data_IF_904235543548
#
_entry.id   IF_904235543548
#
_cell.length_a   1.000
_cell.length_b   1.000
_cell.length_c   1.000
_cell.angle_alpha   90.00
_cell.angle_beta   90.00
_cell.angle_gamma   90.00
#
_symmetry.space_group_name_H-M   'P 1'
#
loop_
_entity.id
_entity.type
_entity.pdbx_description
1 polymer ?
#
# COMPACT_ATOMS: atom_id res chain seq x y z
N UNK A 1 -22.86 -0.47 -1.76
CA UNK A 1 -23.90 -1.44 -2.68
C UNK A 1 -23.14 -2.03 -3.75
N UNK A 2 -22.57 -0.60 -4.83
CA UNK A 2 -22.10 -1.09 -5.84
C UNK A 2 -20.77 -1.84 -5.69
N UNK A 3 -19.73 -1.36 -4.68
CA UNK A 3 -18.55 -1.77 -4.49
C UNK A 3 -18.51 -3.36 -4.20
N UNK A 4 -19.47 -3.51 -3.20
CA UNK A 4 -19.98 -4.95 -3.06
C UNK A 4 -20.03 -6.04 -4.13
N UNK A 5 -20.79 -5.91 -5.30
CA UNK A 5 -21.07 -6.33 -6.48
C UNK A 5 -20.30 -6.84 -7.65
N UNK A 6 -19.31 -5.68 -7.84
CA UNK A 6 -18.33 -5.58 -8.28
C UNK A 6 -16.75 -6.74 -7.90
N UNK A 7 -16.74 -6.55 -6.50
CA UNK A 7 -16.21 -7.50 -5.66
C UNK A 7 -16.81 -8.95 -5.65
N UNK A 8 -17.83 -9.19 -5.39
CA UNK A 8 -18.59 -10.74 -5.52
C UNK A 8 -18.30 -10.93 -7.06
N UNK A 9 -18.22 -10.10 -7.92
CA UNK A 9 -18.34 -10.62 -9.57
C UNK A 9 -17.01 -10.82 -10.04
N UNK A 10 -15.58 -9.81 -9.75
CA UNK A 10 -14.72 -10.55 -9.70
C UNK A 10 -14.22 -11.55 -9.23
N UNK A 11 -14.52 -11.69 -7.99
CA UNK A 11 -14.11 -13.14 -7.17
C UNK A 11 -14.27 -14.21 -7.63
N UNK A 12 -15.95 -14.59 -8.32
CA UNK A 12 -16.50 -15.20 -8.88
C UNK A 12 -15.67 -15.77 -10.17
N UNK A 13 -15.38 -14.56 -11.13
CA UNK A 13 -14.85 -14.38 -12.50
C UNK A 13 -13.10 -15.19 -12.28
N UNK A 14 -12.61 -14.61 -11.13
CA UNK A 14 -11.11 -15.84 -10.66
C UNK A 14 -11.38 -16.99 -10.30
N UNK A 15 -12.80 -17.14 -9.70
CA UNK A 15 -12.71 -18.59 -9.01
C UNK A 15 -12.74 -19.33 -9.77
N UNK A 16 -13.30 -18.85 -11.17
CA UNK A 16 -13.97 -19.81 -12.31
C UNK A 16 -13.03 -20.18 -13.69
N UNK A 17 -11.94 -18.79 -13.49
CA UNK A 17 -11.52 -18.97 -14.93
C UNK A 17 -9.87 -18.78 -14.79
N UNK A 18 -9.35 -18.44 -13.41
CA UNK A 18 -8.04 -18.18 -13.29
C UNK A 18 -7.24 -19.13 -12.15
N UNK A 19 -8.30 -20.33 -11.67
CA UNK A 19 -8.01 -21.19 -10.53
C UNK A 19 -6.67 -21.95 -10.81
N UNK A 20 -6.27 -22.47 -12.25
CA UNK A 20 -5.13 -23.31 -12.23
C UNK A 20 -3.41 -22.25 -12.18
N UNK A 21 -4.00 -20.83 -12.36
CA UNK A 21 -2.51 -19.92 -12.03
C UNK A 21 -2.09 -19.54 -10.26
N UNK A 22 -3.58 -19.95 -9.52
CA UNK A 22 -2.93 -19.76 -8.15
C UNK A 22 -1.94 -20.19 -7.75
N UNK A 23 -1.39 -21.53 -7.93
CA UNK A 23 -0.11 -22.24 -6.85
C UNK A 23 0.82 -21.18 -7.88
N UNK A 24 1.28 -20.46 -9.00
CA UNK A 24 2.56 -19.98 -9.31
C UNK A 24 2.35 -18.71 -8.42
N UNK A 25 1.03 -17.97 -8.81
CA UNK A 25 1.06 -16.82 -8.53
C UNK A 25 1.45 -16.99 -6.70
N UNK A 26 0.58 -17.62 -5.57
CA UNK A 26 1.62 -18.27 -4.68
C UNK A 26 2.39 -18.18 -4.62
N UNK A 27 3.09 -19.27 -5.30
CA UNK A 27 4.89 -19.22 -5.08
C UNK A 27 5.34 -18.07 -5.49
N UNK A 28 5.31 -16.90 -5.96
CA UNK A 28 6.09 -15.91 -6.55
C UNK A 28 5.35 -14.56 -5.68
N UNK A 29 4.67 -14.53 -4.79
CA UNK A 29 4.13 -13.76 -3.74
C UNK A 29 5.11 -14.47 -2.55
N UNK A 30 4.93 -15.98 -2.14
CA UNK A 30 5.85 -16.22 -0.86
C UNK A 30 7.43 -15.96 -1.17
N UNK A 31 7.94 -15.99 -2.20
CA UNK A 31 9.20 -15.42 -2.33
C UNK A 31 9.52 -13.53 -2.56
N UNK A 32 8.19 -13.04 -3.03
CA UNK A 32 8.49 -11.73 -2.66
C UNK A 32 7.99 -11.32 -1.14
N UNK A 33 7.57 -11.80 -0.21
CA UNK A 33 6.97 -11.44 1.17
C UNK A 33 8.56 -12.35 2.14
N UNK A 34 9.06 -13.24 1.45
CA UNK A 34 10.21 -13.50 2.18
C UNK A 34 11.12 -12.54 2.03
N UNK A 35 11.09 -11.91 0.77
CA UNK A 35 11.99 -11.23 0.56
C UNK A 35 11.83 -9.82 1.44
N UNK A 36 9.92 -9.31 1.04
CA UNK A 36 10.28 -7.91 1.77
C UNK A 36 10.22 -8.12 3.22
N UNK A 37 9.42 -9.21 3.84
CA UNK A 37 9.65 -9.05 5.48
C UNK A 37 11.00 -8.63 6.02
N UNK A 38 12.20 -9.44 5.12
CA UNK A 38 13.35 -9.46 5.76
C UNK A 38 13.87 -8.21 5.47
N UNK A 39 13.62 -7.41 3.82
CA UNK A 39 14.45 -6.33 3.58
C UNK A 39 13.22 -5.12 4.67
N UNK A 40 12.62 -4.93 4.82
CA UNK A 40 11.26 -4.37 5.55
C UNK A 40 11.99 -3.18 6.20
N UNK A 41 13.04 -3.16 7.82
CA UNK A 41 14.17 -2.36 8.09
C UNK A 41 14.87 -1.94 7.25
N UNK A 42 15.14 -2.37 6.10
CA UNK A 42 15.98 -1.94 5.08
C UNK A 42 15.98 -0.44 4.43
N UNK A 43 14.34 -0.77 4.04
CA UNK A 43 13.53 0.62 3.46
C UNK A 43 13.81 1.87 4.27
N UNK A 44 13.34 1.50 5.67
CA UNK A 44 13.48 2.31 6.29
C UNK A 44 14.96 2.93 6.83
N UNK A 45 15.94 2.57 7.06
CA UNK A 45 17.08 2.62 6.78
C UNK A 45 17.63 2.96 5.48
N UNK A 46 17.24 2.91 4.88
CA UNK A 46 17.40 3.82 3.45
C UNK A 46 16.90 5.45 3.71
N UNK A 47 15.89 5.27 3.94
CA UNK A 47 15.41 6.42 4.08
C UNK A 47 16.15 7.39 4.98
N UNK A 48 16.12 6.63 5.73
CA UNK A 48 16.58 7.77 7.25
C UNK A 48 18.25 8.21 6.54
N UNK A 49 18.81 7.77 6.26
CA UNK A 49 20.28 7.28 5.52
C UNK A 49 20.05 8.44 4.72
N UNK A 50 19.30 8.13 3.45
CA UNK A 50 18.99 9.06 2.76
C UNK A 50 18.90 10.49 3.14
N UNK A 51 17.80 10.79 4.32
CA UNK A 51 17.52 11.88 4.86
C UNK A 51 18.87 13.13 5.57
N UNK A 52 19.32 12.19 6.30
CA UNK A 52 21.01 12.60 6.86
C UNK A 52 21.90 12.95 5.84
N UNK A 53 21.79 12.40 4.54
CA UNK A 53 23.15 12.83 3.13
C UNK A 53 22.26 14.20 2.82
N UNK A 54 20.91 14.19 2.81
CA UNK A 54 20.52 15.07 2.14
C UNK A 54 20.47 16.26 2.68
N UNK A 55 20.12 16.50 4.24
CA UNK A 55 20.74 17.47 5.31
C UNK A 55 21.88 18.41 4.97
N UNK A 56 22.74 16.94 4.94
CA UNK A 56 24.21 17.37 5.49
C UNK A 56 25.07 18.00 4.14
N UNK A 57 24.60 17.43 2.93
CA UNK A 57 25.52 17.60 1.73
C UNK A 57 24.92 18.38 0.58
N UNK A 58 23.38 18.20 0.46
CA UNK A 58 22.86 18.37 -0.72
C UNK A 58 21.94 19.71 -0.60
N UNK A 59 21.49 20.41 1.19
CA UNK A 59 20.83 21.45 1.07
C UNK A 59 19.68 21.45 0.19
N UNK A 60 18.93 20.14 -0.40
CA UNK A 60 18.15 20.24 -1.22
C UNK A 60 16.54 19.91 -0.86
N UNK A 61 15.69 20.98 -1.05
CA UNK A 61 14.67 20.89 -0.07
C UNK A 61 13.91 19.56 -0.44
N UNK A 62 13.67 19.09 -2.16
CA UNK A 62 13.35 18.31 -3.02
C UNK A 62 13.46 16.56 -2.23
N UNK A 63 15.19 16.65 -2.03
CA UNK A 63 15.57 15.16 -1.58
C UNK A 63 15.06 15.02 -0.13
N UNK A 64 14.82 15.68 0.63
CA UNK A 64 14.77 16.20 1.81
C UNK A 64 13.27 15.77 2.29
N UNK A 65 12.57 16.39 1.08
CA UNK A 65 10.98 16.31 1.40
C UNK A 65 10.12 14.66 0.80
N UNK A 66 11.05 14.20 -0.03
CA UNK A 66 10.66 13.13 -0.51
C UNK A 66 11.43 11.95 0.52
N UNK A 67 12.49 11.98 1.30
CA UNK A 67 12.90 10.88 2.48
C UNK A 67 11.91 11.20 3.88
N UNK A 68 11.49 12.35 3.89
CA UNK A 68 10.61 12.60 5.10
C UNK A 68 9.03 12.08 4.90
N UNK A 69 8.39 12.31 3.72
CA UNK A 69 7.44 11.88 3.01
C UNK A 69 7.57 10.57 2.86
N UNK A 70 8.46 9.73 2.80
CA UNK A 70 8.84 8.10 2.54
C UNK A 70 8.41 7.35 3.83
N UNK A 71 9.37 7.79 4.81
CA UNK A 71 8.93 7.62 6.04
C UNK A 71 7.44 7.72 6.36
N UNK A 72 7.19 8.58 6.54
CA UNK A 72 5.74 9.25 6.97
C UNK A 72 4.82 8.51 6.54
N UNK A 73 4.61 7.69 5.19
CA UNK A 73 4.26 7.05 4.38
C UNK A 73 4.10 5.56 4.80
N UNK A 74 5.10 5.74 4.86
CA UNK A 74 5.77 3.66 5.13
C UNK A 74 5.26 3.53 6.61
N UNK A 75 5.30 4.70 7.71
CA UNK A 75 4.85 4.05 8.75
C UNK A 75 3.38 4.67 8.95
N UNK A 76 2.48 5.46 8.69
CA UNK A 76 1.47 5.88 8.92
C UNK A 76 0.40 4.73 7.98
N UNK A 77 0.49 4.39 7.17
CA UNK A 77 0.04 3.40 6.04
C UNK A 77 -0.30 2.01 6.88
N UNK A 78 1.25 1.85 7.27
CA UNK A 78 0.84 0.27 8.46
C UNK A 78 -0.19 0.36 9.27
N UNK A 79 -0.16 1.80 10.32
CA UNK A 79 -0.86 1.70 11.43
C UNK A 79 -1.88 2.01 11.10
N UNK A 80 -2.65 2.92 10.07
CA UNK A 80 -4.06 2.88 9.44
C UNK A 80 -4.74 1.64 8.91
N UNK A 81 -3.81 1.53 8.24
CA UNK A 81 -4.28 -0.46 7.66
C UNK A 81 -4.21 -1.02 8.68
N UNK A 82 -3.92 -1.43 9.70
CA UNK A 82 -3.58 -2.05 10.78
C UNK A 82 -5.10 -1.82 11.60
N UNK A 83 -5.19 -0.49 11.77
CA UNK A 83 -6.48 -0.19 12.99
C UNK A 83 -7.69 -0.37 12.07
N UNK A 84 -8.11 0.00 10.57
CA UNK A 84 -9.37 -0.49 9.83
C UNK A 84 -9.36 -2.07 9.40
N UNK A 85 -8.33 -2.83 9.69
CA UNK A 85 -8.35 -4.22 9.80
C UNK A 85 -9.19 -4.25 10.93
N UNK A 86 -8.85 -4.01 11.98
CA UNK A 86 -9.78 -3.95 13.56
C UNK A 86 -11.35 -3.54 12.89
N UNK A 87 -11.10 -2.72 12.68
CA UNK A 87 -12.48 -1.50 12.69
C UNK A 87 -13.33 -2.45 11.76
N UNK A 88 -12.59 -2.76 10.59
CA UNK A 88 -13.81 -3.46 9.57
C UNK A 88 -14.15 -4.89 9.76
N UNK A 89 -12.95 -5.26 10.49
CA UNK A 89 -13.56 -6.82 10.23
C UNK A 89 -13.64 -7.76 9.35
N UNK A 90 -13.25 -7.39 8.11
CA UNK A 90 -13.99 -7.86 7.01
C UNK A 90 -13.67 -9.28 6.55
N UNK A 91 -14.46 -10.02 6.23
CA UNK A 91 -14.28 -11.67 5.47
C UNK A 91 -13.43 -11.74 4.31
N UNK A 92 -12.49 -12.10 3.85
CA UNK A 92 -11.31 -12.62 2.83
C UNK A 92 -12.75 -13.64 2.03
N UNK A 93 -12.79 -13.26 0.40
CA UNK A 93 -13.11 -14.54 -0.85
C UNK A 93 -13.06 -15.83 -0.53
N UNK A 94 -12.18 -16.04 -0.30
CA UNK A 94 -11.40 -17.76 -0.46
C UNK A 94 -12.19 -18.25 1.31
N UNK A 95 -12.34 -17.58 1.91
CA UNK A 95 -13.11 -18.15 3.12
C UNK A 95 -14.72 -18.04 2.83
N UNK A 96 -14.77 -16.87 2.58
CA UNK A 96 -16.41 -17.18 1.93
C UNK A 96 -16.94 -18.08 1.08
N UNK A 97 -16.02 -18.06 -0.13
CA UNK A 97 -16.25 -19.44 -0.91
C UNK A 97 -15.61 -21.32 -0.97
N UNK A 98 -15.10 -21.25 0.43
CA UNK A 98 -15.06 -22.16 0.88
C UNK A 98 -16.12 -22.91 1.98
N UNK A 99 -16.64 -21.77 2.65
CA UNK A 99 -17.76 -22.52 3.71
C UNK A 99 -19.15 -21.86 3.08
N UNK A 100 -19.05 -21.83 1.29
CA UNK A 100 -20.43 -21.68 1.07
C UNK A 100 -21.18 -20.51 1.57
N UNK A 101 -20.63 -18.87 1.90
CA UNK A 101 -21.14 -18.39 2.77
C UNK A 101 -21.57 -17.13 1.80
N UNK A 102 -23.41 -17.21 1.50
CA UNK A 102 -24.17 -16.38 0.60
C UNK A 102 -24.83 -15.22 1.21
N UNK A 103 -24.51 -13.35 1.11
CA UNK A 103 -25.01 -12.97 1.52
C UNK A 103 -23.98 -11.41 1.82
N UNK A 104 -25.17 -10.53 2.01
CA UNK A 104 -24.38 -9.47 2.14
C UNK A 104 -23.47 -8.98 2.96
N UNK A 105 -23.44 -10.01 4.08
CA UNK A 105 -22.86 -9.62 5.31
C UNK A 105 -21.39 -9.75 5.52
N UNK A 106 -20.38 -9.51 4.89
CA UNK A 106 -19.06 -9.60 5.10
C UNK A 106 -18.12 -8.52 5.90
N UNK A 107 -18.46 -7.69 6.86
CA UNK A 107 -18.10 -6.89 7.43
C UNK A 107 -18.46 -6.68 8.83
N UNK A 108 -17.51 -6.56 9.79
CA UNK A 108 -17.82 -6.32 11.24
C UNK A 108 -17.95 -8.03 11.23
N UNK A 109 -17.05 -9.18 11.06
CA UNK A 109 -17.02 -10.47 11.52
C UNK A 109 -15.65 -10.88 11.71
N UNK A 110 -15.07 -10.22 12.68
CA UNK A 110 -13.43 -10.66 12.98
C UNK A 110 -12.80 -10.83 11.89
N UNK A 111 -13.14 -10.96 10.64
CA UNK A 111 -12.06 -10.97 9.45
C UNK A 111 -10.96 -9.59 9.22
N UNK A 112 -9.81 -9.72 8.39
CA UNK A 112 -8.63 -9.42 8.43
C UNK A 112 -8.52 -8.74 7.08
N UNK A 113 -9.61 -8.30 5.94
CA UNK A 113 -9.57 -8.74 4.71
C UNK A 113 -9.54 -7.30 4.47
N UNK A 114 -9.88 -5.83 4.83
CA UNK A 114 -9.93 -4.46 4.76
C UNK A 114 -9.44 -4.08 5.70
N UNK A 115 -8.41 -3.26 5.15
CA UNK A 115 -8.03 -2.99 3.48
C UNK A 115 -6.65 -3.66 3.43
N UNK A 116 -5.88 -4.06 2.45
CA UNK A 116 -5.47 -4.81 1.98
C UNK A 116 -3.70 -4.26 2.68
N UNK A 117 -3.31 -5.55 3.71
CA UNK A 117 -2.08 -4.70 4.01
C UNK A 117 -0.51 -5.04 2.44
N UNK A 118 -0.90 -6.01 2.40
CA UNK A 118 0.46 -5.92 1.34
C UNK A 118 0.44 -5.25 0.21
N UNK A 119 -1.23 -4.82 -0.33
CA UNK A 119 -1.44 -3.50 -1.39
C UNK A 119 -0.45 -2.14 -0.36
N UNK A 120 -1.02 -2.21 0.92
CA UNK A 120 -0.41 -1.04 1.41
C UNK A 120 1.22 -1.25 1.74
N UNK A 121 1.43 -2.14 2.13
CA UNK A 121 2.61 -2.15 2.19
C UNK A 121 3.90 -1.78 0.71
N UNK A 122 3.44 -2.34 -0.13
CA UNK A 122 4.24 -2.48 -1.54
C UNK A 122 3.99 -0.80 -1.72
N UNK A 123 2.56 -0.47 -2.23
CA UNK A 123 2.50 0.86 -2.64
C UNK A 123 3.36 1.99 -1.46
N UNK A 124 3.59 1.77 -0.92
CA UNK A 124 4.06 2.87 0.93
C UNK A 124 5.26 2.69 0.19
N UNK A 125 6.10 1.54 -0.30
CA UNK A 125 7.32 1.68 -0.94
C UNK A 125 8.28 1.90 -2.35
N UNK A 126 6.64 1.93 -2.71
CA UNK A 126 7.16 2.59 -4.59
C UNK A 126 5.94 3.58 -5.07
N UNK A 127 5.39 4.09 -4.67
CA UNK A 127 4.91 5.07 -4.84
C UNK A 127 5.32 6.72 -4.52
N UNK A 128 5.85 6.86 -3.00
CA UNK A 128 6.29 8.33 -2.79
C UNK A 128 7.67 8.04 -3.97
N UNK A 129 8.17 7.48 -4.33
CA UNK A 129 9.73 7.85 -5.47
C UNK A 129 8.88 8.10 -6.71
N UNK A 130 7.91 6.96 -7.15
CA UNK A 130 7.25 7.50 -8.12
C UNK A 130 6.71 8.98 -8.30
N UNK A 131 6.20 9.21 -7.36
CA UNK A 131 5.36 10.57 -7.28
C UNK A 131 6.61 11.94 -7.18
N UNK A 132 7.69 11.27 -6.42
CA UNK A 132 8.63 12.59 -6.38
C UNK A 132 9.49 12.58 -7.95
N UNK A 133 9.71 11.27 -8.75
CA UNK A 133 10.60 11.24 -9.37
C UNK A 133 9.83 10.95 -11.00
N UNK A 134 10.30 11.40 -12.12
CA UNK A 134 9.65 10.59 -13.08
C UNK A 134 10.14 9.70 -13.92
N UNK A 135 11.22 9.24 -13.41
CA UNK A 135 12.28 8.30 -13.77
C UNK A 135 12.16 7.20 -13.10
N UNK A 136 11.49 7.14 -12.02
CA UNK A 136 10.98 5.68 -11.10
C UNK A 136 9.75 5.50 -11.21
N UNK A 137 8.61 5.71 -12.22
CA UNK A 137 7.43 5.72 -11.96
C UNK A 137 7.79 4.22 -13.30
N UNK A 138 8.34 3.46 -13.94
CA UNK A 138 8.17 2.65 -14.50
C UNK A 138 8.36 1.21 -12.99
N UNK A 139 9.11 1.61 -12.17
CA UNK A 139 9.05 0.71 -10.61
C UNK A 139 7.22 0.52 -10.23
N UNK A 140 6.53 1.08 -10.46
CA UNK A 140 4.51 1.05 -9.63
C UNK A 140 4.08 -0.49 -10.47
N UNK A 141 4.77 -0.97 -11.66
CA UNK A 141 4.57 -2.33 -12.12
C UNK A 141 4.86 -3.21 -10.75
N UNK A 142 5.62 -3.51 -10.16
CA UNK A 142 5.87 -4.09 -8.76
C UNK A 142 4.58 -4.08 -7.78
N UNK A 143 4.40 -3.18 -7.00
CA UNK A 143 2.98 -2.61 -6.44
C UNK A 143 2.04 -3.29 -7.18
N UNK A 144 1.72 -3.19 -8.33
CA UNK A 144 0.48 -3.86 -9.18
C UNK A 144 0.30 -4.77 -8.87
N UNK A 145 1.79 -5.48 -9.84
CA UNK A 145 1.77 -7.21 -9.57
C UNK A 145 1.49 -8.06 -8.37
N UNK A 146 1.72 -7.42 -7.29
CA UNK A 146 1.54 -8.14 -6.29
C UNK A 146 -0.33 -7.81 -6.02
N UNK A 147 -0.68 -6.47 -6.22
CA UNK A 147 -2.04 -6.33 -5.57
C UNK A 147 -2.97 -6.91 -6.47
N UNK A 148 -2.83 -7.74 -8.03
CA UNK A 148 -3.01 -8.52 -9.13
C UNK A 148 -3.14 -9.93 -8.59
N UNK A 149 -2.10 -10.14 -8.06
CA UNK A 149 -1.40 -11.44 -7.26
C UNK A 149 -2.43 -11.93 -5.83
N UNK A 150 -2.61 -10.79 -5.13
CA UNK A 150 -3.80 -10.62 -3.86
C UNK A 150 -5.52 -11.00 -4.77
N UNK A 151 -5.91 -10.60 -5.48
CA UNK A 151 -7.14 -10.78 -6.00
C UNK A 151 -7.02 -11.98 -6.56
N UNK A 152 -6.14 -12.58 -7.37
CA UNK A 152 -5.62 -14.18 -7.80
C UNK A 152 -5.96 -14.93 -6.63
N UNK A 153 -5.46 -15.03 -5.90
CA UNK A 153 -5.59 -15.79 -4.69
C UNK A 153 -6.92 -15.72 -3.86
N UNK A 154 -7.91 -15.05 -4.35
CA UNK A 154 -8.97 -14.03 -3.56
C UNK A 154 -8.53 -14.36 -1.97
N UNK A 155 -7.19 -13.68 -1.73
CA UNK A 155 -6.59 -13.42 -0.64
C UNK A 155 -7.32 -11.90 -0.14
N UNK A 156 -7.96 -11.21 -1.47
CA UNK A 156 -8.23 -9.76 -1.07
C UNK A 156 -9.46 -9.54 -2.24
N UNK A 157 -10.49 -9.02 -2.17
CA UNK A 157 -11.01 -8.11 -2.82
C UNK A 157 -10.51 -6.90 -3.13
N UNK A 158 -10.80 -6.58 -4.77
CA UNK A 158 -10.70 -5.89 -5.29
C UNK A 158 -10.73 -4.07 -4.69
N UNK A 159 -11.56 -4.15 -3.78
CA UNK A 159 -11.79 -2.80 -3.12
C UNK A 159 -11.38 -3.10 -1.90
N UNK A 160 -10.73 -3.82 -0.99
CA UNK A 160 -9.39 -4.23 -0.20
C UNK A 160 -8.39 -3.33 -0.69
N UNK A 161 -7.59 -3.54 -1.99
CA UNK A 161 -6.56 -3.03 -2.35
C UNK A 161 -6.89 -1.61 -2.73
N UNK A 162 -7.95 -0.87 -3.79
CA UNK A 162 -8.50 0.48 -3.77
C UNK A 162 -8.25 1.04 -2.93
N UNK A 163 -8.44 0.55 -1.55
CA UNK A 163 -8.74 1.37 -0.30
C UNK A 163 -7.01 1.68 0.12
N UNK A 164 -6.41 0.48 -0.08
CA UNK A 164 -5.12 0.48 0.30
C UNK A 164 -4.01 1.81 -0.55
N UNK A 165 -4.56 1.22 -1.82
CA UNK A 165 -3.55 2.43 -2.73
C UNK A 165 -4.28 3.76 -2.57
N UNK A 166 -5.09 4.14 -2.24
CA UNK A 166 -6.04 5.42 -1.80
C UNK A 166 -5.09 6.01 -0.42
N UNK A 167 -5.10 4.98 0.42
CA UNK A 167 -4.88 5.76 1.58
C UNK A 167 -3.27 6.12 1.56
N UNK A 168 -2.14 5.56 0.58
CA UNK A 168 -0.75 5.70 0.60
C UNK A 168 -0.53 7.09 -0.08
N UNK A 169 -1.39 7.18 -1.65
CA UNK A 169 -1.45 7.93 -2.21
C UNK A 169 -2.10 9.41 -1.68
N UNK A 170 -2.92 9.35 -0.98
CA UNK A 170 -3.53 10.35 0.20
C UNK A 170 -2.28 10.70 1.25
N UNK A 171 -1.91 10.23 2.09
CA UNK A 171 -0.88 9.75 2.63
C UNK A 171 0.39 10.88 2.14
N UNK A 172 0.96 10.13 0.79
CA UNK A 172 2.34 11.08 0.16
C UNK A 172 2.26 11.94 -0.32
N UNK A 173 0.72 12.51 -1.02
CA UNK A 173 0.08 14.41 -1.37
C UNK A 173 0.14 14.82 -0.06
N UNK A 174 -0.28 14.29 0.85
CA UNK A 174 -0.43 15.32 2.34
C UNK A 174 0.82 15.61 3.13
N UNK A 175 1.60 14.29 3.00
CA UNK A 175 2.92 14.83 3.66
C UNK A 175 3.80 15.87 2.57
N UNK A 176 3.65 15.46 1.23
CA UNK A 176 4.27 16.62 0.40
C UNK A 176 3.85 17.73 0.77
N UNK A 177 2.45 18.07 0.73
CA UNK A 177 1.86 19.43 0.73
C UNK A 177 2.40 19.94 1.99
N UNK A 178 2.36 19.52 3.17
CA UNK A 178 2.85 19.91 4.79
C UNK A 178 3.96 19.98 4.94
N UNK A 179 5.16 19.25 4.11
CA UNK A 179 6.40 19.95 4.19
C UNK A 179 6.43 20.79 3.25
N UNK A 180 6.12 21.26 2.11
CA UNK A 180 6.45 22.32 1.70
C UNK A 180 5.77 23.87 2.50
N UNK A 181 4.46 23.35 2.83
CA UNK A 181 4.11 24.27 3.62
C UNK A 181 5.27 24.80 4.52
N UNK A 182 5.64 24.35 5.62
CA UNK A 182 5.90 24.28 6.87
C UNK A 182 8.03 24.83 6.00
N UNK A 183 8.50 24.36 5.38
CA UNK A 183 9.35 24.74 4.61
C UNK A 183 9.54 26.28 4.08
N UNK A 184 7.78 26.33 3.60
CA UNK A 184 7.99 28.57 2.78
C UNK A 184 8.15 28.65 4.33
N UNK A 185 7.09 28.74 5.08
CA UNK A 185 7.28 29.36 6.69
C UNK A 185 8.65 29.79 6.89
N UNK A 186 9.19 28.22 7.24
CA UNK A 186 10.89 28.51 7.52
C UNK A 186 11.67 29.77 7.03
N UNK A 187 11.46 29.52 5.80
CA UNK A 187 12.03 30.90 4.66
C UNK A 187 11.67 31.97 4.73
N UNK A 188 10.16 32.46 4.82
CA UNK A 188 9.68 33.65 5.25
C UNK A 188 10.56 33.86 6.74
N UNK A 189 10.34 33.16 7.46
CA UNK A 189 11.01 33.51 9.14
C UNK A 189 12.40 33.98 9.32
N UNK A 190 13.20 33.35 8.18
CA UNK A 190 14.67 34.34 8.38
C UNK A 190 14.70 35.22 7.38
N UNK A 191 13.93 35.83 6.84
CA UNK A 191 14.14 37.70 6.01
C UNK A 191 13.26 38.77 6.67
N UNK A 192 12.66 38.24 7.99
CA UNK A 192 12.43 38.88 8.94
C UNK A 192 13.32 38.82 10.32
#
# INVERSE_FOLDING_TARGET
MLSLLIDQWISLFVKNNVADFIFYVKKIESWSDFITNKLSAIFLIISSIGLLISSLYFKNLKWASFFISWIIVIVCAAIITSYLKIYFGRMRPEYIFENGLTGAHYWFKSGDGFPSGHASYYFSLFFPPCYYFDKAKPVIIIPVMIAVGRVIQKAHFLSDIVMSVLIVVTLTVAADLIIRMAARHIKLKAFY
#
